data_IF_513736320340
#
_entry.id   IF_513736320340
#
_cell.length_a   1.000
_cell.length_b   1.000
_cell.length_c   1.000
_cell.angle_alpha   90.00
_cell.angle_beta   90.00
_cell.angle_gamma   90.00
#
_symmetry.space_group_name_H-M   'P 1'
#
loop_
_entity.id
_entity.type
_entity.pdbx_description
1 polymer ?
#
# COMPACT_ATOMS: atom_id res chain seq x y z
N UNK A 1 14.29 -5.86 -40.44
CA UNK A 1 13.16 -5.15 -40.16
C UNK A 1 12.85 -4.71 -38.54
N UNK A 2 12.33 -3.68 -38.43
CA UNK A 2 12.04 -2.60 -37.31
C UNK A 2 11.13 -4.28 -36.37
N UNK A 3 10.49 -4.78 -36.77
CA UNK A 3 9.41 -5.78 -36.13
C UNK A 3 10.49 -6.76 -35.68
N UNK A 4 11.72 -7.15 -36.37
CA UNK A 4 12.61 -8.10 -35.54
C UNK A 4 13.17 -7.67 -34.49
N UNK A 5 13.72 -6.76 -34.54
CA UNK A 5 14.56 -6.05 -33.11
C UNK A 5 13.33 -5.41 -32.57
N UNK A 6 11.95 -5.07 -32.84
CA UNK A 6 10.98 -5.31 -31.84
C UNK A 6 11.00 -6.63 -30.86
N UNK A 7 10.82 -8.03 -31.39
CA UNK A 7 10.63 -9.11 -31.48
C UNK A 7 11.84 -9.61 -30.08
N UNK A 8 13.12 -9.23 -30.85
CA UNK A 8 13.89 -9.32 -29.92
C UNK A 8 14.50 -9.02 -28.29
N UNK A 9 13.71 -7.44 -28.51
CA UNK A 9 13.37 -6.84 -27.29
C UNK A 9 12.49 -7.48 -26.21
N UNK A 10 11.72 -8.07 -26.65
CA UNK A 10 10.23 -8.13 -26.26
C UNK A 10 10.98 -9.83 -25.79
N UNK A 11 11.72 -10.76 -26.40
CA UNK A 11 12.38 -12.03 -25.54
C UNK A 11 13.12 -11.69 -24.66
N UNK A 12 14.30 -10.46 -24.95
CA UNK A 12 15.25 -9.76 -23.81
C UNK A 12 14.50 -9.55 -22.62
N UNK A 13 13.34 -9.07 -22.69
CA UNK A 13 12.57 -8.81 -21.78
C UNK A 13 12.00 -9.72 -21.07
N UNK A 14 11.46 -10.95 -21.29
CA UNK A 14 10.98 -11.92 -21.16
C UNK A 14 11.89 -12.93 -19.90
N UNK A 15 13.73 -12.68 -21.00
CA UNK A 15 14.70 -13.68 -19.91
C UNK A 15 15.21 -13.16 -19.09
N UNK A 16 14.51 -11.66 -18.90
CA UNK A 16 15.43 -10.88 -17.44
C UNK A 16 14.27 -11.12 -16.22
N UNK A 17 13.59 -11.68 -17.04
CA UNK A 17 12.14 -11.69 -15.92
C UNK A 17 12.27 -13.17 -15.31
N UNK A 18 13.34 -14.36 -15.80
CA UNK A 18 13.19 -14.97 -15.14
C UNK A 18 14.31 -15.12 -13.96
N UNK A 19 15.05 -14.56 -13.46
CA UNK A 19 15.90 -14.05 -12.12
C UNK A 19 15.60 -13.55 -11.24
N UNK A 20 14.13 -14.08 -10.75
CA UNK A 20 13.66 -13.57 -9.33
C UNK A 20 13.58 -14.80 -8.91
N UNK A 21 14.82 -14.67 -8.40
CA UNK A 21 15.28 -15.21 -6.75
C UNK A 21 14.24 -14.42 -5.79
N UNK A 22 13.89 -15.13 -4.72
CA UNK A 22 13.10 -14.77 -3.52
C UNK A 22 14.81 -14.31 -2.78
N UNK A 23 14.45 -13.37 -2.65
CA UNK A 23 16.03 -12.81 -1.36
C UNK A 23 15.22 -11.95 -0.42
N UNK A 24 15.58 -12.56 0.95
CA UNK A 24 15.40 -12.07 2.27
C UNK A 24 16.53 -10.60 2.70
N UNK A 25 15.97 -9.89 2.47
CA UNK A 25 16.51 -8.44 3.03
C UNK A 25 17.21 -8.67 4.40
N UNK A 26 18.31 -8.64 4.56
CA UNK A 26 19.01 -8.63 6.13
C UNK A 26 19.47 -7.00 6.72
N UNK A 27 19.10 -6.09 5.99
CA UNK A 27 19.39 -4.74 6.43
C UNK A 27 18.66 -3.99 6.70
N UNK A 28 18.34 -2.94 7.40
CA UNK A 28 17.34 -2.20 7.24
C UNK A 28 16.82 -0.99 5.95
N UNK A 29 18.45 -0.94 5.27
CA UNK A 29 18.44 0.42 4.06
C UNK A 29 17.65 -0.13 3.04
N UNK A 30 16.89 -1.57 2.59
CA UNK A 30 16.15 -2.12 2.09
C UNK A 30 14.89 -1.96 2.04
N UNK A 31 14.06 -0.85 3.53
CA UNK A 31 12.89 -0.95 4.05
C UNK A 31 12.44 0.52 2.95
N UNK A 32 12.93 1.12 3.07
CA UNK A 32 12.76 2.32 2.61
C UNK A 32 11.95 1.79 0.53
N UNK A 33 13.04 1.34 0.11
CA UNK A 33 12.30 1.04 -1.56
C UNK A 33 11.86 -0.04 -1.56
N UNK A 34 11.37 -1.34 -0.36
CA UNK A 34 10.45 -1.84 -0.48
C UNK A 34 9.29 -1.26 -0.03
N UNK A 35 9.18 0.09 1.05
CA UNK A 35 8.04 0.52 1.68
C UNK A 35 7.01 1.38 0.15
N UNK A 36 8.37 1.82 -0.67
CA UNK A 36 7.88 2.53 -1.94
C UNK A 36 7.08 1.67 -2.70
N UNK A 37 6.96 0.44 -2.84
CA UNK A 37 6.75 -0.31 -4.12
C UNK A 37 5.25 -0.90 -3.36
N UNK A 38 5.03 -1.02 -1.88
CA UNK A 38 4.19 -1.81 -0.89
C UNK A 38 2.86 -0.58 -0.52
N UNK A 39 3.28 0.34 -0.13
CA UNK A 39 2.59 1.67 0.24
C UNK A 39 1.59 1.81 -0.26
N UNK A 40 0.77 2.28 -1.49
CA UNK A 40 -0.12 2.52 -2.25
C UNK A 40 -1.08 1.20 -2.11
N UNK A 41 -0.70 -0.06 -2.64
CA UNK A 41 -1.58 -1.50 -2.14
C UNK A 41 -1.96 -1.63 -0.78
N UNK A 42 -1.05 -1.10 -0.14
CA UNK A 42 -1.65 -1.08 1.20
C UNK A 42 -2.52 -0.26 2.17
N UNK A 43 -1.94 0.79 1.44
CA UNK A 43 -2.71 2.27 1.75
C UNK A 43 -4.49 2.05 1.03
N UNK A 44 -4.40 1.31 0.06
CA UNK A 44 -5.65 1.08 -1.29
C UNK A 44 -6.65 -0.81 -0.29
N UNK A 45 -5.77 -1.28 0.35
CA UNK A 45 -6.75 -2.63 0.72
C UNK A 45 -7.05 -1.84 2.35
N UNK A 46 -5.70 -1.19 2.87
CA UNK A 46 -6.74 -1.07 4.61
C UNK A 46 -7.58 0.17 4.68
N UNK A 47 -7.76 1.02 3.28
CA UNK A 47 -8.69 1.75 2.98
C UNK A 47 -10.47 1.16 3.02
N UNK A 48 -10.09 -0.02 2.21
CA UNK A 48 -11.29 -0.80 1.52
C UNK A 48 -11.54 -1.67 2.59
N UNK A 49 -10.71 -2.36 3.84
CA UNK A 49 -11.13 -3.00 4.23
C UNK A 49 -11.61 -2.41 5.64
N UNK A 50 -11.62 -1.06 5.83
CA UNK A 50 -12.07 -0.59 6.52
C UNK A 50 -13.15 0.12 6.25
N UNK A 51 -13.71 0.40 5.48
CA UNK A 51 -14.77 0.71 4.84
C UNK A 51 -15.95 -0.45 4.68
N UNK A 52 -15.50 -1.60 4.81
CA UNK A 52 -16.39 -2.77 3.90
C UNK A 52 -16.66 -3.94 5.57
N UNK A 53 -15.66 -4.06 6.19
CA UNK A 53 -15.85 -4.40 7.68
C UNK A 53 -16.19 -4.25 8.72
N UNK A 54 -17.43 -4.88 8.91
CA UNK A 54 -18.37 -4.26 10.33
C UNK A 54 -17.71 -4.94 11.55
N UNK A 55 -16.81 -6.19 11.44
CA UNK A 55 -16.40 -6.76 12.44
C UNK A 55 -15.27 -6.15 13.41
N UNK A 56 -15.48 -5.73 14.71
CA UNK A 56 -14.57 -5.01 15.39
C UNK A 56 -12.68 -5.27 14.81
N UNK A 57 -12.57 -6.66 15.49
CA UNK A 57 -11.39 -7.32 15.27
C UNK A 57 -10.39 -6.82 13.60
N UNK A 58 -11.56 -7.16 12.57
CA UNK A 58 -11.26 -6.74 11.61
C UNK A 58 -10.56 -5.56 11.52
N UNK A 59 -11.60 -4.68 12.01
CA UNK A 59 -11.24 -2.57 12.03
C UNK A 59 -10.10 -2.48 12.95
N UNK A 60 -10.21 -2.90 14.08
CA UNK A 60 -8.74 -2.48 14.61
C UNK A 60 -7.16 -3.52 14.28
N UNK A 61 -7.51 -4.33 12.97
CA UNK A 61 -6.20 -4.92 12.52
C UNK A 61 -5.76 -3.80 11.17
N UNK A 62 -7.02 -3.36 10.90
CA UNK A 62 -6.46 -2.47 10.09
C UNK A 62 -6.08 -0.95 10.39
N UNK A 63 -7.24 -0.41 11.52
CA UNK A 63 -6.15 0.97 11.86
C UNK A 63 -4.91 0.50 12.30
N UNK A 64 -4.16 -0.66 13.13
CA UNK A 64 -2.99 -0.86 13.64
C UNK A 64 -2.62 -1.23 11.93
N UNK A 65 -2.75 -1.64 11.02
CA UNK A 65 -1.99 -1.64 9.94
C UNK A 65 -1.80 0.33 9.40
N UNK A 66 -2.88 0.94 9.56
CA UNK A 66 -2.30 2.38 8.55
C UNK A 66 -1.15 2.93 10.13
N UNK A 67 -1.26 2.77 11.30
CA UNK A 67 -0.55 2.83 12.05
C UNK A 67 1.20 2.60 11.65
N UNK A 68 1.23 1.11 11.70
CA UNK A 68 2.64 0.79 11.45
C UNK A 68 2.83 1.22 9.85
N UNK A 69 2.26 1.80 8.97
CA UNK A 69 2.63 2.25 7.71
C UNK A 69 2.63 4.14 7.94
N UNK A 70 2.22 4.39 8.79
CA UNK A 70 2.49 5.89 9.08
C UNK A 70 3.88 5.93 9.77
N UNK A 71 4.23 4.82 10.48
CA UNK A 71 5.32 4.94 11.70
C UNK A 71 7.08 4.56 10.80
N UNK A 72 6.49 3.75 9.54
CA UNK A 72 7.81 3.41 8.46
C UNK A 72 7.56 4.65 7.84
N UNK A 73 6.78 5.60 7.00
CA UNK A 73 6.69 6.45 6.32
C UNK A 73 7.62 7.52 7.09
N UNK A 74 7.49 8.22 8.38
CA UNK A 74 7.84 8.63 9.10
C UNK A 74 9.19 8.61 9.44
N UNK A 75 9.49 6.99 9.62
CA UNK A 75 11.22 6.43 10.09
C UNK A 75 12.15 7.20 8.99
N UNK A 76 11.38 6.86 7.66
CA UNK A 76 12.46 7.04 6.35
C UNK A 76 12.27 8.10 5.76
N UNK A 77 11.44 9.40 6.39
CA UNK A 77 11.08 11.01 5.57
C UNK A 77 10.68 10.82 4.40
N UNK A 78 9.10 9.49 4.27
CA UNK A 78 8.52 9.51 3.15
C UNK A 78 6.99 10.53 3.29
N UNK A 79 7.35 12.04 3.56
CA UNK A 79 6.29 12.50 3.72
C UNK A 79 4.84 12.20 2.89
N UNK A 80 4.90 12.23 1.57
CA UNK A 80 3.60 12.50 0.52
C UNK A 80 2.97 10.63 1.17
N UNK A 81 3.62 9.30 1.35
CA UNK A 81 3.20 8.39 1.79
C UNK A 81 2.66 8.88 3.13
N UNK A 82 3.26 9.19 4.03
CA UNK A 82 2.60 9.30 5.50
C UNK A 82 1.55 10.39 5.53
N UNK A 83 1.75 11.62 4.84
CA UNK A 83 0.50 12.09 4.60
C UNK A 83 -1.05 11.38 3.90
N UNK A 84 -0.80 10.60 3.05
CA UNK A 84 -1.77 9.79 2.06
C UNK A 84 -2.24 8.72 3.53
N UNK A 85 -1.20 8.41 4.10
CA UNK A 85 -1.80 7.69 5.06
C UNK A 85 -2.59 8.33 6.28
N UNK A 86 -2.29 9.29 6.77
CA UNK A 86 -2.96 9.96 7.84
C UNK A 86 -3.96 10.92 7.05
N UNK A 87 -4.22 11.21 5.94
CA UNK A 87 -4.97 11.84 4.98
C UNK A 87 -6.34 10.45 5.06
N UNK A 88 -6.17 9.39 4.94
CA UNK A 88 -7.17 8.57 4.66
C UNK A 88 -7.93 7.91 5.95
N UNK A 89 -6.12 7.83 6.91
CA UNK A 89 -7.20 7.49 8.22
C UNK A 89 -8.16 8.27 8.87
N UNK A 90 -7.97 9.43 8.39
CA UNK A 90 -8.68 10.42 9.24
C UNK A 90 -10.24 10.62 8.16
N UNK A 91 -10.02 10.46 7.03
CA UNK A 91 -11.51 10.53 6.40
C UNK A 91 -12.48 9.50 7.12
N UNK A 92 -11.77 8.08 7.53
CA UNK A 92 -12.89 7.41 8.49
C UNK A 92 -12.87 7.73 9.59
N UNK A 93 -12.57 8.62 10.84
CA UNK A 93 -12.14 9.11 11.61
C UNK A 93 -13.27 10.17 11.55
N UNK A 94 -13.61 11.01 10.27
CA UNK A 94 -14.53 12.05 10.01
C UNK A 94 -15.48 11.61 9.39
N UNK A 95 -16.87 11.66 10.43
CA UNK A 95 -18.04 11.15 9.91
C UNK A 95 -18.43 9.74 9.85
N UNK A 96 -18.46 9.00 10.44
CA UNK A 96 -19.79 8.42 11.28
C UNK A 96 -21.07 9.12 11.65
N UNK A 97 -21.11 10.23 11.04
CA UNK A 97 -22.77 10.72 11.60
C UNK A 97 -23.36 11.54 10.57
N UNK A 98 -23.50 10.75 9.20
CA UNK A 98 -24.12 11.26 8.13
C UNK A 98 -25.14 9.39 8.02
N UNK A 99 -24.55 8.56 8.55
CA UNK A 99 -25.10 7.31 8.66
C UNK A 99 -26.30 7.03 9.27
N UNK A 100 -26.29 8.01 10.20
CA UNK A 100 -27.71 7.54 11.47
C UNK A 100 -28.68 8.57 10.82
N UNK A 101 -29.32 9.06 10.00
CA UNK A 101 -30.09 9.61 9.79
C UNK A 101 -31.74 8.50 9.23
N UNK A 102 -31.64 7.75 9.99
CA UNK A 102 -33.09 6.75 9.20
C UNK A 102 -34.21 7.87 10.09
N UNK A 103 -34.95 7.99 9.16
CA UNK A 103 -36.36 8.83 9.27
C UNK A 103 -37.25 8.02 9.88
N UNK A 104 -38.11 8.24 11.35
CA UNK A 104 -39.18 8.05 12.50
C UNK A 104 -40.06 7.84 11.42
#
# INVERSE_FOLDING_TARGET
SIVQKSQEMMKQRVSRQKNTAYVSAQSVEHVRPLFEVACWPYLATLAVLLEMQDSPTSVELCIDGFKHCIRIAARFDMDTERDAFVSSLAKFTYLITIKEMKPK
#
